data_IF_286204119078
#
_entry.id   IF_286204119078
#
_cell.length_a   1.000
_cell.length_b   1.000
_cell.length_c   1.000
_cell.angle_alpha   90.00
_cell.angle_beta   90.00
_cell.angle_gamma   90.00
#
_symmetry.space_group_name_H-M   'P 1'
#
loop_
_entity.id
_entity.type
_entity.pdbx_description
1 polymer ?
#
# COMPACT_ATOMS: atom_id res chain seq x y z
N UNK A 1 9.21 0.71 -3.86
CA UNK A 1 9.80 -0.25 -4.57
C UNK A 1 9.40 0.05 -5.96
N UNK A 2 9.57 -0.03 -6.90
CA UNK A 2 9.09 0.49 -8.31
C UNK A 2 9.33 -1.20 -9.06
N UNK A 3 7.63 -1.97 -8.77
CA UNK A 3 7.12 -3.17 -9.02
C UNK A 3 6.93 -3.33 -10.96
N UNK A 4 6.71 -4.07 -11.76
CA UNK A 4 6.68 -4.45 -12.32
C UNK A 4 5.45 -5.75 -12.96
N UNK A 5 4.50 -4.93 -13.80
CA UNK A 5 3.38 -5.62 -14.28
C UNK A 5 2.56 -5.46 -13.05
N UNK A 6 1.06 -6.52 -13.07
CA UNK A 6 -0.01 -6.00 -11.98
C UNK A 6 0.44 -5.85 -11.05
N UNK A 7 -0.38 -4.80 -10.17
CA UNK A 7 -0.33 -4.68 -8.66
C UNK A 7 -1.35 -5.33 -8.07
N UNK A 8 -0.78 -6.88 -8.01
CA UNK A 8 -1.61 -7.83 -7.06
C UNK A 8 -0.58 -7.70 -6.32
N UNK A 9 -1.01 -8.37 -4.84
CA UNK A 9 -0.77 -8.65 -3.64
C UNK A 9 0.44 -9.25 -3.89
N UNK A 10 0.29 -10.69 -4.03
CA UNK A 10 1.92 -11.30 -4.81
C UNK A 10 2.87 -10.61 -5.51
N UNK A 11 2.62 -9.72 -6.81
CA UNK A 11 3.57 -8.86 -7.00
C UNK A 11 4.51 -7.87 -6.13
N UNK A 12 3.46 -7.18 -5.62
CA UNK A 12 3.81 -5.99 -4.44
C UNK A 12 5.14 -7.19 -2.96
N UNK A 13 4.21 -8.29 -2.44
CA UNK A 13 5.38 -9.01 -1.81
C UNK A 13 6.59 -9.26 -2.25
N UNK A 14 6.68 -9.97 -3.69
CA UNK A 14 7.82 -10.55 -4.69
C UNK A 14 8.66 -9.32 -4.55
N UNK A 15 8.37 -8.33 -5.24
CA UNK A 15 9.13 -7.28 -5.41
C UNK A 15 9.93 -6.44 -3.89
N UNK A 16 8.81 -6.83 -3.02
CA UNK A 16 9.67 -6.62 -1.83
C UNK A 16 10.28 -7.33 -1.33
N UNK A 17 10.37 -8.11 -1.40
CA UNK A 17 11.54 -9.54 -1.00
C UNK A 17 12.42 -9.62 -2.07
N UNK A 18 12.27 -9.06 -3.25
CA UNK A 18 13.60 -9.29 -4.19
C UNK A 18 14.57 -8.18 -3.94
N UNK A 19 14.05 -7.13 -3.04
CA UNK A 19 14.96 -5.60 -2.47
C UNK A 19 15.53 -6.21 -0.69
N UNK A 20 14.89 -7.11 -0.70
CA UNK A 20 15.51 -7.72 0.65
C UNK A 20 14.81 -6.38 1.69
N UNK A 21 13.61 -6.37 1.51
CA UNK A 21 12.70 -6.23 2.38
C UNK A 21 11.62 -6.71 2.80
N UNK A 22 10.17 -6.14 3.50
CA UNK A 22 9.40 -7.04 4.34
C UNK A 22 8.05 -5.65 3.70
N UNK A 23 7.30 -6.51 3.16
CA UNK A 23 5.71 -5.82 3.06
C UNK A 23 5.18 -5.46 4.41
N UNK A 24 5.13 -4.41 4.32
CA UNK A 24 3.67 -3.55 5.66
C UNK A 24 2.19 -4.40 5.40
N UNK A 25 1.65 -4.67 6.36
CA UNK A 25 0.32 -4.91 6.25
C UNK A 25 -0.47 -3.96 5.93
N UNK A 26 -2.01 -3.85 5.33
CA UNK A 26 -2.78 -3.27 5.61
C UNK A 26 -3.70 -3.21 7.00
N UNK A 27 -3.62 -4.11 7.92
CA UNK A 27 -4.55 -4.25 9.07
C UNK A 27 -4.09 -5.63 9.63
N UNK A 28 -4.65 -5.54 10.62
CA UNK A 28 -4.78 -6.93 11.86
C UNK A 28 -5.84 -8.31 11.33
N UNK A 29 -6.36 -7.59 10.35
CA UNK A 29 -7.67 -8.30 9.94
C UNK A 29 -7.48 -8.51 8.53
N UNK A 30 -6.91 -7.94 7.65
CA UNK A 30 -6.36 -8.47 6.13
C UNK A 30 -5.34 -8.77 5.89
N UNK A 31 -4.60 -9.48 7.11
CA UNK A 31 -2.67 -9.99 6.87
C UNK A 31 -2.81 -11.37 5.73
N UNK A 32 -1.94 -11.18 4.56
CA UNK A 32 -1.43 -12.27 4.18
C UNK A 32 0.04 -12.65 4.84
N UNK A 33 1.56 -12.54 3.91
CA UNK A 33 2.10 -12.76 4.60
C UNK A 33 3.17 -11.42 4.89
N UNK A 34 2.95 -10.59 5.72
CA UNK A 34 3.36 -8.86 6.28
C UNK A 34 3.37 -8.89 7.03
N UNK A 35 4.09 -7.79 7.69
CA UNK A 35 4.74 -7.42 8.57
C UNK A 35 3.97 -5.95 8.82
N UNK A 36 2.99 -6.32 10.32
CA UNK A 36 2.11 -4.98 10.85
C UNK A 36 3.10 -4.25 11.48
N UNK A 37 2.71 -2.72 10.55
CA UNK A 37 3.16 -1.70 10.94
C UNK A 37 2.46 -1.03 12.27
N UNK A 38 2.99 -0.34 13.51
CA UNK A 38 2.12 -0.13 14.47
C UNK A 38 0.91 0.95 14.58
N UNK A 39 1.36 1.60 13.36
CA UNK A 39 0.07 3.04 12.86
C UNK A 39 -0.43 2.06 11.55
N UNK A 40 -0.22 0.96 10.85
CA UNK A 40 -1.22 0.37 9.96
C UNK A 40 -2.47 -0.56 10.79
N UNK A 41 -3.64 -0.72 11.32
CA UNK A 41 -4.39 -1.70 12.11
C UNK A 41 -5.83 -1.91 11.72
N UNK A 42 -5.70 -0.61 10.51
CA UNK A 42 -7.38 -0.78 9.75
C UNK A 42 -7.19 -1.00 8.31
N UNK A 43 -7.90 -2.25 8.63
CA UNK A 43 -7.67 -2.90 6.76
C UNK A 43 -8.77 -1.58 5.73
N UNK A 44 -9.83 -1.03 6.57
CA UNK A 44 -10.72 0.12 6.03
C UNK A 44 -10.05 1.06 5.37
N UNK A 45 -8.81 1.35 5.77
CA UNK A 45 -8.31 2.97 5.44
C UNK A 45 -6.80 2.84 5.60
N UNK A 46 -6.11 1.87 5.24
CA UNK A 46 -4.90 1.57 5.50
C UNK A 46 -3.93 2.15 4.85
N UNK A 47 -4.20 2.97 3.48
CA UNK A 47 -3.73 4.05 2.85
C UNK A 47 -3.48 5.54 3.96
N UNK A 48 -4.60 5.96 4.20
CA UNK A 48 -5.15 7.06 4.68
C UNK A 48 -4.02 7.23 6.09
N UNK A 49 -3.71 5.91 7.13
CA UNK A 49 -3.15 5.44 8.31
C UNK A 49 -1.75 5.70 7.84
N UNK A 50 -1.08 5.45 6.70
CA UNK A 50 0.33 5.17 6.05
C UNK A 50 0.49 7.08 5.91
N UNK A 51 -0.58 7.27 5.38
CA UNK A 51 -0.52 9.31 4.90
C UNK A 51 -0.34 9.98 6.17
N UNK A 52 -1.15 9.60 7.15
CA UNK A 52 -0.90 10.45 8.61
C UNK A 52 0.58 10.50 8.98
N UNK A 53 1.33 9.14 8.82
CA UNK A 53 2.67 8.47 9.28
C UNK A 53 3.77 9.60 8.30
N UNK A 54 3.38 9.30 7.16
CA UNK A 54 4.26 9.36 5.99
C UNK A 54 4.25 11.54 5.75
N UNK A 55 3.06 12.10 5.73
CA UNK A 55 2.29 13.57 5.23
C UNK A 55 1.93 13.97 6.70
N UNK A 56 2.38 13.41 8.02
CA UNK A 56 2.24 14.11 9.08
C UNK A 56 0.21 15.06 8.98
N UNK A 57 -0.56 13.59 8.49
CA UNK A 57 -2.08 13.94 8.74
C UNK A 57 -2.60 13.97 7.33
N UNK A 58 -3.92 14.24 7.25
CA UNK A 58 -4.55 13.89 6.35
C UNK A 58 -5.11 12.84 5.21
N UNK A 59 -5.70 12.67 3.90
CA UNK A 59 -6.33 11.56 3.28
C UNK A 59 -5.01 11.43 2.23
N UNK A 60 -4.81 9.96 2.20
CA UNK A 60 -3.68 9.23 1.19
C UNK A 60 -3.66 10.09 -0.35
N UNK A 61 -4.82 10.82 -0.86
CA UNK A 61 -5.24 11.05 -1.95
C UNK A 61 -4.78 12.87 -2.07
N UNK A 62 -4.14 13.35 -0.57
CA UNK A 62 -3.35 14.57 -0.37
C UNK A 62 -2.01 14.23 -0.16
N UNK A 63 -1.01 13.21 -0.20
CA UNK A 63 -0.37 12.43 0.38
C UNK A 63 0.51 12.47 -1.23
N UNK A 64 1.21 13.26 -1.64
CA UNK A 64 2.07 13.19 -2.56
C UNK A 64 2.86 11.94 -2.80
N UNK A 65 3.55 11.51 -1.65
CA UNK A 65 4.32 10.36 -1.60
C UNK A 65 4.18 9.45 -1.69
N UNK A 66 2.51 9.16 -1.64
CA UNK A 66 1.99 7.68 -1.85
C UNK A 66 1.48 7.51 -2.99
N UNK A 67 1.63 8.68 -3.78
CA UNK A 67 0.89 8.52 -5.12
C UNK A 67 1.12 6.98 -5.65
N UNK A 68 0.55 6.52 -6.47
CA UNK A 68 1.10 5.15 -7.42
C UNK A 68 1.05 4.21 -6.30
N UNK A 69 1.25 4.18 -5.05
CA UNK A 69 1.85 3.02 -4.18
C UNK A 69 1.35 2.15 -3.38
N UNK A 70 1.26 1.21 -3.18
CA UNK A 70 0.37 0.17 -3.01
C UNK A 70 1.09 -0.68 -2.13
N UNK A 71 -0.07 -1.19 -1.20
CA UNK A 71 0.26 -2.17 -0.23
C UNK A 71 -0.42 -3.45 0.14
N UNK A 72 0.21 -4.35 0.16
CA UNK A 72 -0.11 -5.99 0.49
C UNK A 72 -1.28 -5.78 1.18
N UNK A 73 -3.06 -6.78 0.48
CA UNK A 73 -4.14 -6.62 1.29
C UNK A 73 -4.13 -8.49 1.24
N UNK A 74 -4.73 -8.91 1.92
CA UNK A 74 -5.45 -10.23 2.10
C UNK A 74 -5.61 -11.17 0.55
N UNK A 75 -5.24 -12.32 0.21
CA UNK A 75 -5.36 -12.88 -0.93
C UNK A 75 -6.61 -12.76 -1.57
N UNK A 76 -7.55 -12.90 -0.57
CA UNK A 76 -9.01 -13.05 -1.22
C UNK A 76 -9.61 -11.25 -1.55
N UNK A 77 -8.79 -10.13 -1.17
CA UNK A 77 -9.35 -9.03 -1.43
C UNK A 77 -9.24 -8.46 -2.76
N UNK A 78 -10.17 -8.68 -3.45
CA UNK A 78 -10.59 -8.42 -4.67
C UNK A 78 -9.79 -9.19 -5.81
N UNK A 79 -9.85 -10.80 -5.44
CA UNK A 79 -8.91 -10.92 -6.45
C UNK A 79 -7.68 -11.21 -6.10
N UNK A 80 -6.83 -11.08 -4.88
CA UNK A 80 -5.49 -10.99 -4.71
C UNK A 80 -4.73 -9.41 -5.08
N UNK A 81 -5.43 -8.53 -5.24
CA UNK A 81 -4.94 -7.27 -6.05
C UNK A 81 -4.52 -6.67 -4.55
N UNK A 82 -3.57 -5.37 -4.85
CA UNK A 82 -3.18 -4.65 -3.66
C UNK A 82 -4.21 -3.50 -3.52
N UNK A 83 -3.83 -3.04 -2.40
CA UNK A 83 -4.61 -1.46 -2.10
C UNK A 83 -3.54 -0.64 -2.61
N UNK A 84 -3.87 0.66 -3.19
CA UNK A 84 -2.90 1.63 -3.64
C UNK A 84 -4.02 3.07 -3.45
N UNK A 85 -2.97 4.16 -4.06
CA UNK A 85 -3.08 5.53 -4.11
C UNK A 85 -2.84 5.83 -5.18
N UNK A 86 -4.15 6.29 -6.21
CA UNK A 86 -4.30 6.86 -7.65
C UNK A 86 -4.68 8.42 -8.09
N UNK A 87 -3.93 9.19 -7.79
CA UNK A 87 -4.30 10.66 -7.45
C UNK A 87 -5.12 11.28 -8.77
N UNK A 88 -4.31 10.65 -9.84
CA UNK A 88 -5.09 11.23 -10.84
C UNK A 88 -6.77 10.83 -11.56
N UNK A 89 -6.54 9.84 -11.03
CA UNK A 89 -8.22 9.10 -11.13
C UNK A 89 -9.51 9.56 -10.15
N UNK A 90 -8.63 10.72 -9.21
CA UNK A 90 -9.59 11.32 -8.29
C UNK A 90 -11.15 12.43 -8.47
N UNK A 91 -11.53 12.34 -8.93
CA UNK A 91 -12.92 13.51 -8.74
C UNK A 91 -12.41 14.52 -7.69
N UNK A 92 -11.57 15.75 -8.54
CA UNK A 92 -11.70 16.89 -7.52
C UNK A 92 -13.16 17.07 -7.04
N UNK A 93 -13.38 16.91 -5.50
CA UNK A 93 -14.38 17.30 -4.53
C UNK A 93 -14.70 16.01 -3.22
N UNK A 94 -14.46 14.77 -3.53
CA UNK A 94 -14.44 13.64 -3.31
C UNK A 94 -13.24 13.41 -2.29
N UNK A 95 -13.05 14.08 -1.02
CA UNK A 95 -12.18 13.51 0.11
C UNK A 95 -12.91 11.59 0.34
N UNK A 96 -13.67 10.78 -0.03
CA UNK A 96 -14.46 10.16 0.45
C UNK A 96 -14.66 9.05 -0.69
N UNK A 97 -14.44 8.92 -1.98
CA UNK A 97 -14.43 8.11 -3.17
C UNK A 97 -13.82 7.28 -2.93
N UNK A 98 -14.54 6.10 -3.80
CA UNK A 98 -13.70 4.69 -3.00
C UNK A 98 -12.38 4.06 -4.02
N UNK A 99 -11.93 4.57 -4.73
CA UNK A 99 -10.84 4.15 -5.57
C UNK A 99 -9.68 4.95 -5.06
N UNK A 100 -9.82 6.43 -4.63
CA UNK A 100 -8.32 7.01 -4.57
C UNK A 100 -7.22 6.79 -3.73
N UNK A 101 -7.58 6.04 -2.44
CA UNK A 101 -6.94 5.64 -1.35
C UNK A 101 -6.54 4.27 -1.14
N UNK A 102 -7.65 3.62 -2.35
CA UNK A 102 -7.38 1.84 -2.13
C UNK A 102 -7.92 1.37 -3.35
N UNK A 103 -7.30 1.90 -5.15
CA UNK A 103 -7.73 1.53 -5.95
C UNK A 103 -7.19 -0.16 -6.07
N UNK A 104 -8.57 -0.66 -7.05
CA UNK A 104 -7.64 -2.19 -7.16
C UNK A 104 -6.74 -2.77 -7.90
N UNK A 105 -5.64 -2.80 -7.23
CA UNK A 105 -3.81 -2.84 -7.83
C UNK A 105 -4.45 -3.94 -8.70
N UNK A 106 -5.00 -4.74 -9.19
CA UNK A 106 -4.66 -5.88 -10.47
C UNK A 106 -5.35 -5.16 -11.72
N UNK A 107 -5.51 -3.38 -11.52
CA UNK A 107 -6.56 -2.79 -12.34
C UNK A 107 -5.42 -1.41 -12.84
N UNK A 108 -3.87 -1.95 -12.28
CA UNK A 108 -3.34 -1.11 -12.64
C UNK A 108 -2.01 -1.57 -12.63
N UNK A 109 -0.80 -1.13 -13.10
CA UNK A 109 0.76 -1.86 -13.73
C UNK A 109 1.92 -0.77 -13.17
N UNK A 110 3.20 -1.72 -13.34
CA UNK A 110 4.12 -1.20 -13.24
C UNK A 110 4.23 0.32 -12.23
N UNK A 111 3.76 0.29 -11.38
CA UNK A 111 3.98 1.24 -10.44
C UNK A 111 4.80 0.69 -9.22
N UNK A 112 4.52 1.16 -7.94
CA UNK A 112 5.29 1.28 -6.82
C UNK A 112 4.83 0.32 -5.63
N UNK A 113 5.45 -0.89 -5.54
CA UNK A 113 5.22 -1.21 -3.84
C UNK A 113 5.65 -0.61 -2.22
N UNK A 114 4.74 -0.57 -1.76
CA UNK A 114 4.86 -0.25 -0.40
C UNK A 114 5.90 -1.38 0.21
N UNK A 115 7.20 -1.43 0.90
CA UNK A 115 7.96 -1.71 1.36
C UNK A 115 8.52 -1.23 2.67
N UNK A 116 8.88 -1.80 3.61
CA UNK A 116 9.27 -1.57 5.11
C UNK A 116 10.97 -2.23 5.00
N UNK A 117 11.59 -1.18 5.56
CA UNK A 117 12.94 -2.39 5.94
C UNK A 117 12.79 -2.87 7.53
N UNK A 118 12.99 -4.35 7.07
CA UNK A 118 12.92 -4.99 8.26
C UNK A 118 14.08 -4.45 9.73
N UNK A 119 13.31 -3.87 10.79
CA UNK A 119 14.06 -3.76 11.78
C UNK A 119 14.37 -4.65 12.50
N UNK A 120 15.73 -4.91 12.03
CA UNK A 120 16.72 -6.26 12.50
C UNK A 120 17.57 -6.90 11.33
N UNK A 121 19.20 -5.68 10.97
CA UNK A 121 20.48 -5.88 11.22
C UNK A 121 20.51 -4.17 11.12
N UNK A 122 21.08 -3.42 11.99
CA UNK A 122 22.28 -2.41 11.70
C UNK A 122 23.13 -3.07 11.87
N UNK A 123 23.85 -2.79 10.21
CA UNK A 123 25.42 -2.64 10.49
C UNK A 123 26.11 -1.89 10.80
N UNK A 124 26.77 -1.80 12.23
CA UNK A 124 27.03 -0.87 13.10
C UNK A 124 28.41 -0.61 12.50
#
# INVERSE_FOLDING_TARGET
>A
MPASGAMSSTNVDTTCKAAGHVTPCAGTTCQGDCVLLPNLNNCSWPMDQLAKAVCGGGHASQCPPLDQTYIVMQDSWREGSACGVEMAGCPSGYLTGPTCYCATGNDHSDRYALCARALGEDPG
#
